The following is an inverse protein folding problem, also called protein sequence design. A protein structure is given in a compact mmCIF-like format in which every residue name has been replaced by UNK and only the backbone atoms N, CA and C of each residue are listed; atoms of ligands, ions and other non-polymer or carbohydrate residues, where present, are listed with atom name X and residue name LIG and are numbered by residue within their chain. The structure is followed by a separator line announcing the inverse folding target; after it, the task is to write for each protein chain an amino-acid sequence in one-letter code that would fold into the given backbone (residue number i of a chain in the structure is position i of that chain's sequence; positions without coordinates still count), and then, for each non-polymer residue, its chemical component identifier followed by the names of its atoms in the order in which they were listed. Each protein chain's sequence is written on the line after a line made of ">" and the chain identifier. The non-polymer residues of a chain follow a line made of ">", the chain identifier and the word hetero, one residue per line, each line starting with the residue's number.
data_IF_345355791959
#
_entry.id   IF_345355791959
#
_cell.length_a   1.000
_cell.length_b   1.000
_cell.length_c   1.000
_cell.angle_alpha   90.00
_cell.angle_beta   90.00
_cell.angle_gamma   90.00
#
_symmetry.space_group_name_H-M   'P 1'
#
loop_
_entity.id
_entity.type
_entity.pdbx_description
1 polymer ?
#
# COMPACT_ATOMS: atom_id res chain seq x y z
N UNK A 1 8.11 -10.84 -5.10
CA UNK A 1 8.15 -9.67 -5.98
C UNK A 1 9.36 -9.63 -6.15
N UNK A 2 9.16 -9.43 -7.82
CA UNK A 2 10.90 -8.72 -8.51
C UNK A 2 10.94 -7.62 -8.23
N UNK A 3 12.25 -7.19 -7.97
CA UNK A 3 13.06 -5.96 -7.91
C UNK A 3 12.97 -5.20 -8.83
N UNK A 4 12.99 -3.68 -8.91
CA UNK A 4 13.14 -2.48 -9.44
C UNK A 4 11.47 -1.86 -10.41
N UNK A 5 10.88 -2.96 -9.81
CA UNK A 5 9.68 -2.11 -10.37
C UNK A 5 9.64 -0.78 -10.19
N UNK A 6 10.41 0.00 -9.40
CA UNK A 6 10.31 1.39 -8.86
C UNK A 6 10.78 2.17 -10.58
N UNK A 7 11.21 1.24 -11.68
CA UNK A 7 12.41 2.01 -12.46
C UNK A 7 11.01 2.19 -13.61
N UNK A 8 9.72 1.34 -13.41
CA UNK A 8 8.86 1.33 -14.39
C UNK A 8 8.27 2.35 -14.00
N UNK A 9 8.00 3.76 -14.33
CA UNK A 9 7.53 4.81 -14.09
C UNK A 9 6.38 4.92 -14.95
N UNK A 10 6.20 4.47 -15.68
CA UNK A 10 5.38 4.27 -17.21
C UNK A 10 4.16 3.22 -17.07
N UNK A 11 4.44 2.09 -15.96
CA UNK A 11 3.71 1.45 -15.63
C UNK A 11 2.24 1.82 -15.08
N UNK A 12 0.82 1.32 -15.96
CA UNK A 12 -0.43 1.79 -15.85
C UNK A 12 -1.06 0.68 -14.69
N UNK A 13 -0.56 -0.27 -14.82
CA UNK A 13 -1.23 -1.54 -14.24
C UNK A 13 -1.05 -2.40 -13.15
N UNK A 14 -0.47 -2.51 -12.14
CA UNK A 14 -0.45 -3.11 -11.42
C UNK A 14 -1.86 -3.59 -10.39
N UNK A 15 -2.11 -4.78 -9.98
CA UNK A 15 -3.26 -5.50 -9.25
C UNK A 15 -2.90 -5.71 -8.48
N UNK A 16 -1.77 -6.18 -7.46
CA UNK A 16 -1.54 -6.65 -6.48
C UNK A 16 0.47 -6.65 -6.58
N UNK A 17 0.48 -6.55 -5.30
CA UNK A 17 1.64 -6.16 -4.70
C UNK A 17 1.48 -6.93 -3.13
N UNK A 18 2.45 -7.85 -2.91
CA UNK A 18 2.82 -8.39 -1.54
C UNK A 18 4.59 -8.23 -1.25
N UNK A 19 4.10 -7.23 0.10
CA UNK A 19 5.16 -6.89 0.60
C UNK A 19 5.94 -8.40 1.27
N UNK A 20 7.21 -8.46 1.40
CA UNK A 20 7.95 -9.33 1.65
C UNK A 20 8.90 -8.53 2.90
N UNK A 21 9.15 -9.74 3.74
CA UNK A 21 9.95 -9.38 4.97
C UNK A 21 11.68 -9.20 4.84
N UNK A 22 12.26 -8.18 5.72
CA UNK A 22 13.49 -8.04 5.47
C UNK A 22 14.27 -9.36 6.54
N UNK A 23 13.71 -10.56 7.06
CA UNK A 23 14.62 -11.34 7.35
C UNK A 23 15.42 -12.00 6.73
N UNK A 24 15.20 -11.77 5.07
CA UNK A 24 16.17 -12.34 4.38
C UNK A 24 17.01 -11.27 4.01
N UNK A 25 18.22 -11.18 4.09
CA UNK A 25 19.22 -10.43 3.20
C UNK A 25 18.93 -10.23 2.53
N UNK A 26 17.60 -9.54 1.67
CA UNK A 26 17.68 -9.15 -0.14
C UNK A 26 16.05 -8.63 0.44
N UNK A 27 16.86 -7.19 -0.33
CA UNK A 27 15.98 -6.40 -0.37
C UNK A 27 14.51 -6.41 -1.37
N UNK A 28 14.47 -8.02 -1.60
CA UNK A 28 12.92 -8.00 -2.85
C UNK A 28 11.74 -7.81 -2.25
N UNK A 29 11.17 -7.13 -2.79
CA UNK A 29 9.48 -6.38 -2.39
C UNK A 29 9.60 -5.87 -1.28
N UNK A 30 10.24 -4.79 -0.73
CA UNK A 30 10.06 -4.04 -0.05
C UNK A 30 9.26 -2.85 -0.62
N UNK A 31 8.23 -1.89 0.24
CA UNK A 31 7.22 -1.20 -0.15
C UNK A 31 7.30 -0.07 -0.91
N UNK A 32 8.85 0.16 -0.98
CA UNK A 32 9.20 1.40 -1.68
C UNK A 32 9.22 1.21 -2.92
N UNK A 33 9.35 -0.05 -3.60
CA UNK A 33 9.12 -0.54 -5.14
C UNK A 33 7.96 -0.10 -5.72
N UNK A 34 7.37 0.67 -5.03
CA UNK A 34 6.13 1.30 -5.74
C UNK A 34 6.26 2.62 -5.61
N UNK A 35 7.26 3.32 -5.21
CA UNK A 35 7.71 5.11 -5.10
C UNK A 35 7.51 5.60 -6.50
N UNK A 36 7.67 5.34 -7.12
CA UNK A 36 7.75 5.71 -8.92
C UNK A 36 6.42 5.89 -9.99
N UNK A 37 5.76 5.07 -9.23
CA UNK A 37 4.81 4.26 -10.02
C UNK A 37 3.23 5.17 -9.88
N UNK A 38 3.40 5.99 -10.42
CA UNK A 38 2.38 7.60 -10.01
C UNK A 38 1.90 7.45 -11.06
N UNK A 39 1.61 6.70 -12.13
CA UNK A 39 1.01 6.28 -13.47
C UNK A 39 0.16 5.06 -13.52
N UNK A 40 0.08 4.22 -11.99
CA UNK A 40 -0.85 3.48 -12.05
C UNK A 40 -2.31 3.82 -11.81
N UNK A 41 -3.43 3.03 -12.59
CA UNK A 41 -4.57 3.11 -12.34
C UNK A 41 -5.83 2.49 -12.08
N UNK A 42 -6.86 2.14 -11.87
CA UNK A 42 -7.86 1.62 -11.40
C UNK A 42 -7.69 1.12 -9.52
N UNK A 43 -7.67 0.20 -9.50
CA UNK A 43 -7.14 -1.08 -8.09
C UNK A 43 -6.02 -1.50 -7.94
N UNK A 44 -4.89 -1.32 -6.75
CA UNK A 44 -4.01 -1.94 -6.42
C UNK A 44 -4.55 -2.53 -5.01
N UNK A 45 -3.90 -3.64 -5.33
CA UNK A 45 -4.09 -4.73 -3.56
C UNK A 45 -2.70 -4.97 -3.00
N UNK A 46 -2.62 -4.07 -1.85
CA UNK A 46 -1.56 -4.25 -0.94
C UNK A 46 -1.40 -5.34 -0.26
N UNK A 47 -0.40 -6.55 -0.09
CA UNK A 47 -0.46 -7.78 1.19
C UNK A 47 0.32 -7.48 1.91
N UNK A 48 0.21 -8.01 3.17
CA UNK A 48 1.73 -8.20 4.03
C UNK A 48 1.85 -6.85 4.46
N UNK A 49 0.91 -6.01 4.87
CA UNK A 49 1.39 -4.47 5.76
C UNK A 49 1.70 -4.73 7.01
N UNK A 50 1.42 -6.09 7.52
CA UNK A 50 1.99 -6.02 9.13
C UNK A 50 3.71 -6.43 9.06
N UNK A 51 4.28 -6.35 7.77
CA UNK A 51 5.55 -6.44 7.73
C UNK A 51 6.26 -5.14 7.81
N UNK A 52 5.44 -3.80 7.41
CA UNK A 52 6.10 -3.04 7.44
C UNK A 52 6.14 -2.10 8.87
N UNK A 53 7.47 -1.38 8.99
CA UNK A 53 8.05 -1.31 10.14
C UNK A 53 7.55 -0.15 10.58
N UNK A 54 7.35 1.05 9.94
CA UNK A 54 7.57 2.65 9.91
C UNK A 54 6.29 3.13 8.77
N UNK A 55 5.64 4.11 9.64
CA UNK A 55 4.74 5.09 8.62
C UNK A 55 5.46 5.80 7.67
N UNK A 56 7.05 5.92 7.75
CA UNK A 56 8.06 6.52 7.01
C UNK A 56 8.03 5.71 5.78
N UNK A 57 8.06 4.24 5.62
CA UNK A 57 8.28 3.52 5.02
C UNK A 57 7.00 4.03 3.78
N UNK A 58 5.79 3.70 4.32
CA UNK A 58 4.46 4.26 3.87
C UNK A 58 4.42 5.24 3.01
N UNK A 59 4.74 6.60 3.60
CA UNK A 59 5.18 7.60 3.15
C UNK A 59 5.85 8.20 1.70
N UNK A 60 7.27 7.14 1.94
CA UNK A 60 8.19 6.79 0.71
C UNK A 60 7.65 6.39 -0.77
N UNK A 61 6.12 5.94 -0.34
CA UNK A 61 5.94 5.09 -1.30
C UNK A 61 4.72 5.88 -2.43
N UNK A 62 4.53 7.06 -1.25
CA UNK A 62 3.87 8.34 -2.03
C UNK A 62 2.37 7.74 -2.53
N UNK A 63 1.64 6.96 -1.96
CA UNK A 63 0.24 6.68 -2.28
C UNK A 63 -0.67 7.51 -2.18
N UNK A 64 -0.43 8.48 -1.42
CA UNK A 64 -1.24 9.61 -1.78
C UNK A 64 -1.21 10.37 -3.07
N UNK A 65 0.17 10.63 -3.87
CA UNK A 65 0.42 11.32 -4.72
C UNK A 65 0.10 10.55 -5.77
N UNK A 66 -0.56 8.89 -5.79
CA UNK A 66 -1.18 8.10 -7.19
C UNK A 66 -2.38 8.57 -7.74
N UNK A 67 -2.20 10.13 -8.25
CA UNK A 67 -3.52 10.67 -8.98
C UNK A 67 -4.44 10.05 -9.60
N UNK A 68 -3.72 8.71 -10.41
CA UNK A 68 -5.01 8.21 -11.39
C UNK A 68 -5.09 6.99 -10.57
N UNK A 69 -4.63 6.60 -9.80
CA UNK A 69 -5.37 5.57 -9.14
C UNK A 69 -6.99 5.86 -8.39
N UNK A 70 -7.87 4.81 -8.36
CA UNK A 70 -9.31 4.72 -8.21
C UNK A 70 -9.50 4.15 -6.76
N UNK A 71 -8.46 3.22 -6.88
CA UNK A 71 -9.00 2.08 -5.67
C UNK A 71 -8.28 1.41 -4.97
N UNK A 72 -7.82 1.29 -3.34
CA UNK A 72 -6.90 0.68 -2.84
C UNK A 72 -7.49 -0.36 -1.92
N UNK A 73 -6.84 -1.39 -2.04
CA UNK A 73 -6.92 -2.78 -0.85
C UNK A 73 -5.52 -2.92 -0.10
N UNK A 74 -6.08 -2.37 1.42
CA UNK A 74 -4.96 -2.85 2.04
C UNK A 74 -5.07 -3.95 2.80
N UNK A 75 -4.09 -5.13 3.10
CA UNK A 75 -4.13 -6.83 3.49
C UNK A 75 -3.26 -6.48 4.70
N UNK A 76 -3.70 -6.77 6.06
CA UNK A 76 -2.83 -7.10 7.46
C UNK A 76 -3.24 -8.78 7.08
N UNK A 77 -1.82 -9.13 7.55
CA UNK A 77 -2.41 -10.76 8.26
C UNK A 77 -2.52 -11.11 9.27
N UNK A 78 -3.97 -11.92 9.37
CA UNK A 78 -4.54 -11.77 11.21
C UNK A 78 -3.80 -12.67 11.88
N UNK A 79 -3.76 -11.86 12.92
CA UNK A 79 -2.95 -12.44 14.62
C UNK A 79 -1.38 -11.58 14.23
N UNK A 80 -1.07 -11.10 13.52
CA UNK A 80 0.54 -10.60 13.48
C UNK A 80 0.49 -9.47 13.84
N UNK A 81 1.51 -9.06 14.72
CA UNK A 81 1.82 -7.77 15.76
C UNK A 81 1.73 -6.55 14.46
N UNK A 82 1.17 -5.27 14.38
CA UNK A 82 1.32 -4.17 13.61
C UNK A 82 2.63 -3.38 14.40
N UNK A 83 2.75 -2.61 13.33
CA UNK A 83 3.94 -1.70 13.74
C UNK A 83 3.71 -0.51 13.39
N UNK A 84 2.83 -0.19 12.70
CA UNK A 84 1.91 1.07 12.06
C UNK A 84 0.84 1.18 12.48
N UNK A 85 0.40 2.20 12.59
CA UNK A 85 -0.73 2.59 13.20
C UNK A 85 -1.67 2.69 12.12
N UNK A 86 -2.68 2.03 11.99
CA UNK A 86 -3.81 1.85 11.22
C UNK A 86 -4.63 3.37 10.96
N UNK A 87 -4.59 3.81 12.18
CA UNK A 87 -5.65 5.19 11.92
C UNK A 87 -4.96 6.69 11.66
N UNK A 88 -3.63 6.41 11.85
CA UNK A 88 -2.43 7.20 11.53
C UNK A 88 -2.64 7.02 9.82
N UNK A 89 -2.13 6.01 9.59
CA UNK A 89 -2.16 5.77 8.39
C UNK A 89 -3.43 6.05 6.88
N UNK A 90 -4.54 5.51 7.68
CA UNK A 90 -5.79 5.55 7.11
C UNK A 90 -6.08 7.42 7.02
N UNK A 91 -5.58 8.03 8.08
CA UNK A 91 -5.64 9.54 7.78
C UNK A 91 -5.28 10.06 6.65
N UNK A 92 -3.64 9.48 6.68
CA UNK A 92 -3.00 10.01 5.47
C UNK A 92 -3.18 9.28 4.30
N UNK A 93 -3.98 8.22 4.12
CA UNK A 93 -4.69 7.82 3.06
C UNK A 93 -6.15 8.67 2.39
N UNK A 94 -7.09 9.39 3.55
CA UNK A 94 -7.83 10.18 3.35
C UNK A 94 -7.55 11.69 2.62
N UNK A 95 -6.39 11.95 2.66
CA UNK A 95 -5.73 12.85 1.83
C UNK A 95 -5.63 12.76 0.31
N UNK A 96 -5.69 11.27 0.18
CA UNK A 96 -5.47 11.00 -1.73
C UNK A 96 -6.82 11.35 -2.23
N UNK A 97 -7.11 12.68 -2.87
CA UNK A 97 -8.40 13.16 -3.45
C UNK A 97 -8.52 12.67 -4.64
N UNK A 98 -7.93 11.96 -5.14
CA UNK A 98 -8.85 10.83 -6.48
C UNK A 98 -9.10 9.44 -5.96
N UNK A 99 -8.73 9.12 -4.68
CA UNK A 99 -8.96 7.89 -4.46
C UNK A 99 -10.53 7.64 -4.48
N UNK A 100 -11.53 6.88 -4.89
CA UNK A 100 -12.92 6.12 -4.90
C UNK A 100 -12.95 5.25 -3.97
N UNK A 101 -12.78 4.43 -3.44
CA UNK A 101 -12.41 3.13 -2.61
C UNK A 101 -11.16 2.71 -1.79
N UNK A 102 -11.61 3.11 -0.32
CA UNK A 102 -10.36 2.55 0.27
C UNK A 102 -11.34 0.97 0.98
N UNK A 103 -10.11 0.10 0.89
CA UNK A 103 -11.10 -0.94 1.75
C UNK A 103 -9.84 -1.63 2.81
N UNK A 104 -9.84 -1.98 3.75
CA UNK A 104 -8.86 -2.28 4.70
C UNK A 104 -9.25 -3.79 5.41
N UNK A 105 -8.49 -4.47 5.22
CA UNK A 105 -9.20 -6.09 5.78
C UNK A 105 -7.60 -6.39 6.56
N UNK A 106 -7.99 -7.64 7.31
CA UNK A 106 -7.02 -8.03 8.44
C UNK A 106 -6.84 -7.07 9.24
N UNK A 107 -7.13 -6.08 10.02
CA UNK A 107 -7.62 -5.06 10.99
C UNK A 107 -7.84 -6.08 12.35
N UNK A 108 -7.97 -5.21 13.22
CA UNK A 108 -8.49 -5.40 14.89
C UNK A 108 -9.75 -5.38 15.25
N UNK A 109 -10.28 -4.59 14.10
CA UNK A 109 -11.45 -4.25 13.45
C UNK A 109 -11.70 -4.59 12.58
N UNK A 110 -13.18 -4.93 12.47
CA UNK A 110 -13.93 -5.89 11.10
C UNK A 110 -13.38 -5.32 10.04
N UNK A 111 -13.47 -6.00 8.87
CA UNK A 111 -13.02 -4.74 7.49
C UNK A 111 -14.08 -3.80 6.99
N UNK A 112 -13.20 -2.58 7.26
CA UNK A 112 -13.76 -1.53 6.62
C UNK A 112 -13.42 -0.71 5.36
N UNK A 113 -14.62 -0.52 4.53
CA UNK A 113 -14.60 0.05 3.04
C UNK A 113 -15.02 1.49 3.42
N UNK A 114 -14.54 2.30 2.72
CA UNK A 114 -14.58 3.87 2.49
C UNK A 114 -14.58 3.87 1.38
N UNK A 115 -16.19 4.04 0.66
CA UNK A 115 -16.04 4.97 -0.47
C UNK A 115 -16.15 6.26 -0.39
N UNK A 116 -15.80 6.87 -1.45
CA UNK A 116 -15.84 8.68 -1.75
C UNK A 116 -16.75 8.67 -3.07
N UNK A 117 -17.43 10.08 -2.99
CA UNK A 117 -17.69 10.21 -3.98
C UNK A 117 -17.85 11.45 -4.80
#
# INVERSE_FOLDING_TARGET
>A
MPRGLENLTSLQSLSTFNVVDDDSNKADGKLNELQNLNNLRGNLEINGLDRVKTLMETSDVNLVGKKFLESLDLNWEAGQPRFVDEEALLDILRLHQHLRRLNVVGGASASQVFEYM
#
